data_IF_457538008544
#
_entry.id   IF_457538008544
#
_cell.length_a   1.000
_cell.length_b   1.000
_cell.length_c   1.000
_cell.angle_alpha   90.00
_cell.angle_beta   90.00
_cell.angle_gamma   90.00
#
_symmetry.space_group_name_H-M   'P 1'
#
loop_
_entity.id
_entity.type
_entity.pdbx_description
1 polymer ?
#
# COMPACT_ATOMS: atom_id res chain seq x y z
N UNK A 1 -25.71 -16.13 -5.05
CA UNK A 1 -24.40 -15.38 -5.50
C UNK A 1 -23.31 -15.19 -4.76
N UNK A 2 -22.16 -15.63 -5.31
CA UNK A 2 -21.47 -15.50 -3.90
C UNK A 2 -20.93 -13.92 -3.93
N UNK A 3 -19.98 -14.14 -3.14
CA UNK A 3 -19.50 -13.12 -2.61
C UNK A 3 -18.67 -12.41 -3.30
N UNK A 4 -17.89 -11.24 -3.34
CA UNK A 4 -16.63 -10.44 -3.96
C UNK A 4 -15.84 -10.74 -2.74
N UNK A 5 -14.63 -11.51 -3.26
CA UNK A 5 -13.31 -11.33 -2.54
C UNK A 5 -12.46 -10.69 -3.42
N UNK A 6 -11.81 -9.32 -2.13
CA UNK A 6 -10.63 -9.00 -2.57
C UNK A 6 -9.94 -8.38 -1.22
N UNK A 7 -8.59 -7.79 -2.07
CA UNK A 7 -7.61 -7.27 -0.95
C UNK A 7 -7.56 -5.86 -1.35
N UNK A 8 -7.54 -5.59 0.01
CA UNK A 8 -7.78 -3.67 -0.28
C UNK A 8 -6.66 -3.19 0.41
N UNK A 9 -6.19 -1.91 -0.14
CA UNK A 9 -4.70 -1.60 0.49
C UNK A 9 -4.91 -0.45 1.58
N UNK A 10 -4.31 -0.32 2.18
CA UNK A 10 -4.38 0.63 2.96
C UNK A 10 -3.35 2.10 3.18
N UNK A 11 -2.64 1.73 2.35
CA UNK A 11 -1.15 2.52 2.09
C UNK A 11 -1.45 3.61 3.01
N UNK A 12 -2.75 4.10 1.94
CA UNK A 12 -3.28 5.86 2.12
C UNK A 12 -3.29 5.97 3.42
N UNK A 13 -4.55 5.05 4.27
CA UNK A 13 -4.02 5.58 5.59
C UNK A 13 -3.39 5.41 6.31
N UNK A 14 -2.49 4.65 6.25
CA UNK A 14 -0.98 4.39 7.35
C UNK A 14 0.04 5.50 6.38
N UNK A 15 -0.25 6.22 5.64
CA UNK A 15 0.22 7.26 5.25
C UNK A 15 -0.27 8.50 6.13
N UNK A 16 -1.13 9.00 6.28
CA UNK A 16 -2.23 9.41 6.69
C UNK A 16 -1.69 9.98 8.36
N UNK A 17 -1.95 8.35 8.93
CA UNK A 17 -1.38 8.25 10.65
C UNK A 17 0.18 9.06 10.22
N UNK A 18 0.93 8.50 9.66
CA UNK A 18 2.49 8.89 9.82
C UNK A 18 2.65 10.26 9.32
N UNK A 19 1.20 11.26 8.85
CA UNK A 19 1.54 12.38 8.22
C UNK A 19 2.66 12.24 7.00
N UNK A 20 2.60 11.70 6.37
CA UNK A 20 3.47 11.58 5.53
C UNK A 20 2.81 11.55 3.38
N UNK A 21 3.29 12.09 2.60
CA UNK A 21 2.22 12.10 1.61
C UNK A 21 2.99 11.20 0.96
N UNK A 22 2.31 10.49 -0.56
CA UNK A 22 2.75 9.54 -1.30
C UNK A 22 3.91 9.99 -1.87
N UNK A 23 4.37 11.37 -2.09
CA UNK A 23 5.56 11.90 -3.08
C UNK A 23 6.40 11.73 -1.21
N UNK A 24 6.28 11.99 -0.30
CA UNK A 24 7.58 11.37 0.68
C UNK A 24 8.13 9.97 0.49
N UNK A 25 6.89 9.21 0.41
CA UNK A 25 6.49 7.89 0.81
C UNK A 25 7.86 7.26 -0.75
N UNK A 26 7.62 7.89 -1.79
CA UNK A 26 8.72 7.44 -3.36
C UNK A 26 9.38 7.96 -3.18
N UNK A 27 9.92 8.65 -2.70
CA UNK A 27 11.07 9.33 -1.96
C UNK A 27 11.88 8.17 -1.28
N UNK A 28 11.56 8.00 -0.45
CA UNK A 28 11.70 7.10 1.09
C UNK A 28 12.15 6.03 0.34
N UNK A 29 11.28 5.33 -0.34
CA UNK A 29 11.05 3.81 -0.87
C UNK A 29 12.21 3.79 -2.14
N UNK A 30 12.19 4.76 -2.90
CA UNK A 30 13.00 4.68 -4.33
C UNK A 30 11.71 4.33 -5.49
N UNK A 31 10.13 4.15 -5.08
CA UNK A 31 9.23 3.44 -5.61
C UNK A 31 8.88 4.69 -6.23
N UNK A 32 8.65 4.51 -7.78
CA UNK A 32 8.39 5.55 -8.51
C UNK A 32 6.92 6.24 -8.25
N UNK A 33 6.75 7.34 -8.44
CA UNK A 33 5.66 7.83 -7.48
C UNK A 33 3.81 6.99 -8.50
N UNK A 34 3.81 6.80 -9.98
CA UNK A 34 2.98 6.49 -10.23
C UNK A 34 2.41 4.84 -9.52
N UNK A 35 3.64 4.19 -9.06
CA UNK A 35 3.02 2.82 -8.75
C UNK A 35 2.21 3.27 -7.35
N UNK A 36 3.07 4.20 -6.79
CA UNK A 36 2.66 4.58 -5.44
C UNK A 36 1.13 5.19 -5.48
N UNK A 37 0.93 5.80 -6.06
CA UNK A 37 -0.77 6.30 -6.70
C UNK A 37 -1.23 4.82 -6.95
N UNK A 38 -0.53 4.18 -7.60
CA UNK A 38 -1.83 2.97 -8.01
C UNK A 38 -1.80 2.08 -6.77
N UNK A 39 -0.83 2.11 -5.88
CA UNK A 39 -0.97 1.02 -4.46
C UNK A 39 -2.11 1.86 -3.67
N UNK A 40 -2.06 3.05 -3.82
CA UNK A 40 -2.82 4.18 -2.92
C UNK A 40 -4.21 3.54 -3.25
N UNK A 41 -4.79 3.63 -4.12
CA UNK A 41 -6.06 3.66 -4.61
C UNK A 41 -6.56 2.09 -5.26
N UNK A 42 -5.42 1.16 -5.11
CA UNK A 42 -5.82 -0.08 -5.20
C UNK A 42 -6.08 -0.88 -6.45
N UNK A 43 -5.68 0.04 -7.79
CA UNK A 43 -5.18 -0.17 -8.90
C UNK A 43 -3.91 -1.26 -9.37
N UNK A 44 -3.32 -1.37 -8.20
CA UNK A 44 -2.06 -2.17 -8.79
C UNK A 44 -2.26 -3.53 -8.74
N UNK A 45 -2.39 -4.34 -9.88
CA UNK A 45 -2.52 -5.66 -9.79
C UNK A 45 -1.49 -6.47 -9.54
N UNK A 46 -0.32 -6.38 -9.75
CA UNK A 46 1.11 -6.82 -9.05
C UNK A 46 1.70 -5.92 -8.21
N UNK A 47 1.97 -6.58 -7.02
CA UNK A 47 2.82 -5.89 -5.91
C UNK A 47 4.32 -6.66 -5.92
N UNK A 48 5.35 -6.25 -6.43
CA UNK A 48 6.40 -6.78 -5.98
C UNK A 48 6.95 -7.18 -4.27
N UNK A 49 7.43 -8.22 -3.69
CA UNK A 49 7.68 -8.28 -2.37
C UNK A 49 9.06 -7.13 -2.02
N UNK A 50 9.76 -6.72 -3.01
CA UNK A 50 10.72 -5.64 -2.99
C UNK A 50 9.86 -4.23 -2.81
N UNK A 51 8.93 -3.81 -3.32
CA UNK A 51 8.14 -2.50 -3.00
C UNK A 51 7.50 -2.84 -1.82
N UNK A 52 6.44 -3.90 -1.33
CA UNK A 52 6.00 -4.26 -0.03
C UNK A 52 7.04 -3.84 1.21
N UNK A 53 8.43 -4.72 0.96
CA UNK A 53 9.53 -4.60 2.08
C UNK A 53 9.85 -3.19 2.15
N UNK A 54 9.81 -2.39 1.20
CA UNK A 54 10.32 -1.14 1.60
C UNK A 54 9.41 -0.26 1.81
N UNK A 55 8.26 -0.14 1.64
CA UNK A 55 7.28 0.28 2.36
C UNK A 55 7.03 0.11 3.54
N UNK A 56 6.56 -1.44 4.25
CA UNK A 56 6.67 -1.63 4.79
C UNK A 56 7.78 -0.85 6.31
N UNK A 57 9.39 -0.99 5.74
CA UNK A 57 10.07 -0.25 6.15
C UNK A 57 10.30 0.82 6.72
N UNK A 58 9.91 1.91 5.51
CA UNK A 58 9.31 3.05 5.19
C UNK A 58 8.66 3.62 6.58
N UNK A 59 7.50 2.64 6.57
CA UNK A 59 6.33 3.18 7.69
C UNK A 59 6.21 2.35 8.79
N UNK A 60 7.33 1.47 9.13
CA UNK A 60 7.50 0.77 10.51
C UNK A 60 6.66 -0.15 10.72
N UNK A 61 5.78 -0.87 9.62
CA UNK A 61 4.63 -1.55 10.07
C UNK A 61 4.50 -2.84 9.76
N UNK A 62 3.94 -3.88 9.48
CA UNK A 62 3.79 -5.00 8.56
C UNK A 62 3.01 -5.46 7.76
N UNK A 63 3.06 -6.34 6.90
CA UNK A 63 2.72 -6.21 5.73
C UNK A 63 0.96 -6.10 5.72
N UNK A 64 0.14 -6.91 7.02
CA UNK A 64 -0.85 -6.71 7.35
C UNK A 64 -1.56 -5.61 7.66
N UNK A 65 -0.79 -4.84 7.83
CA UNK A 65 -1.32 -3.52 8.25
C UNK A 65 -1.58 -2.35 6.95
N UNK A 66 -0.84 -3.00 6.06
CA UNK A 66 -1.26 -2.57 4.45
C UNK A 66 -1.98 -3.06 3.99
N UNK A 67 -2.70 -4.32 4.10
CA UNK A 67 -3.58 -5.03 2.94
C UNK A 67 -4.74 -5.49 4.32
N UNK A 68 -5.70 -5.61 3.58
CA UNK A 68 -6.59 -6.14 4.18
C UNK A 68 -7.43 -6.95 2.89
N UNK A 69 -7.75 -8.22 3.38
CA UNK A 69 -8.71 -9.07 2.75
C UNK A 69 -10.24 -9.03 3.46
N UNK A 70 -11.35 -8.93 2.11
CA UNK A 70 -12.26 -8.40 2.17
C UNK A 70 -13.27 -9.43 1.77
N UNK A 71 -14.03 -10.00 2.03
CA UNK A 71 -15.55 -10.96 1.66
C UNK A 71 -16.68 -10.39 1.86
N UNK A 72 -17.38 -10.63 0.70
CA UNK A 72 -18.87 -10.02 0.95
C UNK A 72 -19.54 -11.24 0.73
#
# INVERSE_FOLDING_TARGET
>A
MEGVAMIKFKVKVMLAMREMTQKELAEKTGIRPPTISAICTGAVKHLPIDALDKICKTLDCQPSDLMEYVEE
#
